data_IF_180275418541
#
_entry.id   IF_180275418541
#
_cell.length_a   1.000
_cell.length_b   1.000
_cell.length_c   1.000
_cell.angle_alpha   90.00
_cell.angle_beta   90.00
_cell.angle_gamma   90.00
#
_symmetry.space_group_name_H-M   'P 1'
#
loop_
_entity.id
_entity.type
_entity.pdbx_description
1 polymer ?
#
# COMPACT_ATOMS: atom_id res chain seq x y z
N UNK A 1 51.80 -46.61 -38.26
CA UNK A 1 50.65 -45.45 -38.14
C UNK A 1 49.63 -46.02 -38.02
N UNK A 2 49.37 -45.67 -36.76
CA UNK A 2 47.57 -46.14 -36.37
C UNK A 2 47.24 -44.59 -35.64
N UNK A 3 46.16 -44.33 -36.17
CA UNK A 3 45.64 -42.44 -35.59
C UNK A 3 45.01 -43.69 -34.01
N UNK A 4 45.61 -43.05 -32.96
CA UNK A 4 44.29 -42.87 -31.57
C UNK A 4 43.65 -41.83 -31.34
N UNK A 5 41.90 -42.23 -31.44
CA UNK A 5 41.12 -41.40 -31.28
C UNK A 5 41.00 -41.03 -30.05
N UNK A 6 41.43 -39.79 -29.22
CA UNK A 6 41.30 -39.29 -28.30
C UNK A 6 40.09 -38.58 -28.38
N UNK A 7 38.80 -39.48 -27.50
CA UNK A 7 37.75 -38.56 -27.19
C UNK A 7 38.05 -37.87 -26.10
N UNK A 8 37.54 -36.38 -25.92
CA UNK A 8 37.26 -35.47 -25.45
C UNK A 8 35.91 -35.37 -25.05
N UNK A 9 35.73 -35.54 -23.82
CA UNK A 9 34.35 -35.96 -22.95
C UNK A 9 34.55 -34.33 -22.42
N UNK A 10 33.24 -33.57 -22.71
CA UNK A 10 33.47 -32.08 -22.49
C UNK A 10 32.19 -31.90 -21.36
N UNK A 11 32.07 -32.57 -19.82
CA UNK A 11 31.29 -32.30 -19.15
C UNK A 11 30.52 -31.04 -19.10
N UNK A 12 29.67 -30.90 -19.13
CA UNK A 12 28.54 -29.69 -19.33
C UNK A 12 28.05 -29.59 -17.55
N UNK A 13 28.80 -29.01 -16.68
CA UNK A 13 27.92 -28.60 -15.44
C UNK A 13 27.58 -27.95 -15.35
N UNK A 14 25.79 -27.94 -15.22
CA UNK A 14 24.80 -26.99 -15.57
C UNK A 14 24.58 -26.98 -13.69
N UNK A 15 25.34 -25.27 -13.56
CA UNK A 15 24.98 -24.65 -12.42
C UNK A 15 23.61 -24.08 -12.30
N UNK A 16 22.67 -25.69 -11.78
CA UNK A 16 21.46 -24.84 -11.46
C UNK A 16 21.22 -23.94 -9.94
N UNK A 17 21.40 -22.84 -10.01
CA UNK A 17 21.32 -21.82 -8.72
C UNK A 17 19.72 -22.50 -8.29
N UNK A 18 19.31 -22.98 -7.30
CA UNK A 18 18.79 -23.23 -6.64
C UNK A 18 18.12 -21.90 -5.71
N UNK A 19 17.41 -21.46 -6.26
CA UNK A 19 16.79 -20.40 -5.45
C UNK A 19 16.47 -21.12 -3.98
N UNK A 20 16.62 -20.16 -3.13
CA UNK A 20 16.95 -20.85 -1.34
C UNK A 20 15.61 -20.28 -1.54
N UNK A 21 14.92 -21.46 -0.78
CA UNK A 21 14.03 -20.56 -0.25
C UNK A 21 13.52 -20.13 1.19
N UNK A 22 12.82 -19.02 1.37
CA UNK A 22 12.74 -17.79 2.51
C UNK A 22 11.85 -18.96 3.16
N UNK A 23 12.47 -19.10 4.41
CA UNK A 23 11.96 -19.60 5.72
C UNK A 23 11.15 -18.77 6.39
N UNK A 24 9.78 -18.55 6.35
CA UNK A 24 8.90 -17.75 7.07
C UNK A 24 8.18 -18.31 8.65
N UNK A 25 9.12 -17.48 9.06
CA UNK A 25 8.77 -18.08 10.60
C UNK A 25 7.12 -17.31 11.05
N UNK A 26 7.00 -18.45 12.09
CA UNK A 26 5.17 -18.66 12.31
C UNK A 26 5.73 -19.03 13.63
N UNK A 27 3.94 -18.75 14.30
CA UNK A 27 3.96 -18.81 15.58
C UNK A 27 3.88 -20.44 15.75
N UNK A 28 4.04 -21.19 16.76
CA UNK A 28 4.15 -22.46 16.81
C UNK A 28 2.66 -23.05 16.73
N UNK A 29 2.22 -22.12 17.40
CA UNK A 29 0.20 -22.83 16.98
C UNK A 29 -0.56 -22.13 15.82
N UNK A 30 0.50 -21.96 15.10
CA UNK A 30 -0.42 -21.17 13.54
C UNK A 30 -0.14 -23.18 12.91
N UNK A 31 -1.39 -23.51 12.40
CA UNK A 31 -1.61 -24.66 11.51
C UNK A 31 -1.25 -24.20 9.74
N UNK A 32 -1.18 -22.94 9.70
CA UNK A 32 -1.52 -22.71 7.96
C UNK A 32 0.12 -22.82 7.52
N UNK A 33 -0.31 -23.38 6.39
CA UNK A 33 1.22 -23.47 5.50
C UNK A 33 1.99 -22.36 4.90
N UNK A 34 2.87 -21.87 4.64
CA UNK A 34 3.43 -20.40 4.02
C UNK A 34 4.34 -20.64 3.06
N UNK A 35 4.01 -20.21 2.43
CA UNK A 35 5.47 -19.89 0.94
C UNK A 35 5.64 -18.46 0.55
N UNK A 36 6.93 -17.74 0.59
CA UNK A 36 7.16 -16.37 -0.39
C UNK A 36 7.68 -17.04 -1.18
N UNK A 37 7.23 -16.55 -2.64
CA UNK A 37 7.66 -16.64 -3.94
C UNK A 37 7.93 -15.44 -4.60
N UNK A 38 8.94 -15.34 -5.64
CA UNK A 38 8.95 -14.28 -6.84
C UNK A 38 8.74 -14.96 -7.92
N UNK A 39 8.02 -14.33 -8.79
CA UNK A 39 7.20 -14.26 -10.29
C UNK A 39 8.59 -13.88 -10.74
N UNK A 40 8.48 -14.66 -12.07
CA UNK A 40 9.13 -13.58 -13.14
C UNK A 40 9.56 -12.25 -13.16
N UNK A 41 8.35 -11.41 -13.40
CA UNK A 41 7.86 -10.19 -13.56
C UNK A 41 8.71 -9.93 -12.25
N UNK A 42 9.60 -10.45 -11.16
CA UNK A 42 9.85 -9.83 -9.85
C UNK A 42 8.76 -9.31 -8.23
N UNK A 43 7.65 -9.82 -8.97
CA UNK A 43 6.52 -9.63 -7.99
C UNK A 43 6.65 -10.59 -7.07
N UNK A 44 6.68 -9.95 -6.17
CA UNK A 44 6.53 -11.17 -4.91
C UNK A 44 5.02 -11.68 -4.09
N UNK A 45 4.80 -12.61 -3.84
CA UNK A 45 3.59 -13.27 -3.37
C UNK A 45 4.20 -14.00 -2.44
N UNK A 46 3.30 -13.72 -1.11
CA UNK A 46 2.83 -14.43 0.15
C UNK A 46 1.78 -15.44 -0.34
N UNK A 47 1.79 -16.70 0.10
CA UNK A 47 1.17 -17.47 0.08
C UNK A 47 0.57 -18.42 1.49
N UNK A 48 -0.59 -18.31 1.65
CA UNK A 48 -0.93 -18.75 2.69
C UNK A 48 -2.17 -19.97 2.43
N UNK A 49 -1.78 -21.23 2.91
CA UNK A 49 -2.63 -22.44 2.70
C UNK A 49 -3.68 -23.00 3.94
N UNK A 50 -4.51 -22.78 4.16
CA UNK A 50 -5.59 -23.16 5.35
C UNK A 50 -6.78 -23.53 4.65
N UNK A 51 -6.88 -25.28 4.65
CA UNK A 51 -7.71 -26.00 4.41
C UNK A 51 -8.88 -26.18 5.23
N UNK A 52 -8.94 -25.38 6.72
CA UNK A 52 -10.35 -25.01 7.23
C UNK A 52 -10.87 -23.74 6.45
N UNK A 53 -10.58 -22.95 5.51
CA UNK A 53 -11.13 -22.08 5.34
C UNK A 53 -12.17 -21.75 4.40
N UNK A 54 -13.56 -20.95 4.21
CA UNK A 54 -14.29 -21.29 3.21
C UNK A 54 -14.82 -19.66 2.36
N UNK A 55 -13.95 -18.54 2.76
CA UNK A 55 -13.71 -17.77 1.80
C UNK A 55 -11.94 -18.00 1.53
N UNK A 56 -11.43 -17.31 0.43
CA UNK A 56 -10.23 -17.26 0.21
C UNK A 56 -10.32 -15.70 -0.54
N UNK A 57 -8.78 -14.95 -0.32
CA UNK A 57 -8.67 -13.62 0.02
C UNK A 57 -7.45 -13.53 -0.79
N UNK A 58 -7.57 -12.55 -1.32
CA UNK A 58 -6.06 -11.61 -2.10
C UNK A 58 -6.14 -9.94 -1.72
N UNK A 59 -4.74 -9.71 -1.80
CA UNK A 59 -4.04 -8.58 -1.39
C UNK A 59 -3.09 -8.22 -2.82
N UNK A 60 -3.20 -6.90 -3.20
CA UNK A 60 -1.99 -6.61 -4.09
C UNK A 60 -1.75 -4.71 -3.07
N UNK A 61 -0.45 -4.65 -2.99
CA UNK A 61 -0.19 -3.16 -2.53
C UNK A 61 1.07 -3.19 -3.78
N UNK A 62 1.01 -2.08 -4.02
CA UNK A 62 2.00 -1.11 -4.87
C UNK A 62 2.69 0.14 -3.86
N UNK A 63 4.17 -0.42 -4.47
CA UNK A 63 4.65 0.70 -3.39
C UNK A 63 5.04 2.61 -3.95
N UNK A 64 4.00 2.64 -3.94
CA UNK A 64 3.23 4.15 -4.24
C UNK A 64 2.26 4.39 -3.52
N UNK A 65 2.28 6.02 -3.16
CA UNK A 65 0.99 6.22 -2.67
C UNK A 65 0.96 8.17 -3.08
N UNK A 66 0.49 8.57 -1.80
CA UNK A 66 0.20 9.94 -2.29
C UNK A 66 1.30 10.97 -2.18
N UNK A 67 2.85 10.51 -1.76
CA UNK A 67 4.38 10.67 -1.94
C UNK A 67 4.75 10.87 -3.46
N UNK A 68 4.08 10.13 -4.25
CA UNK A 68 4.25 10.54 -5.29
C UNK A 68 3.46 10.91 -6.04
N UNK A 69 2.35 11.63 -5.58
CA UNK A 69 1.47 12.86 -6.39
C UNK A 69 2.21 13.74 -6.77
N UNK A 70 1.90 14.20 -8.25
CA UNK A 70 2.71 14.88 -9.07
C UNK A 70 2.13 16.80 -8.28
N UNK A 71 2.84 17.54 -8.44
CA UNK A 71 3.02 19.26 -7.95
C UNK A 71 1.22 19.63 -9.16
N UNK A 72 0.66 20.10 -7.98
CA UNK A 72 -0.71 20.57 -8.79
C UNK A 72 -1.64 19.39 -9.12
N UNK A 73 -1.34 18.12 -8.88
CA UNK A 73 -2.33 17.28 -9.40
C UNK A 73 -2.38 16.34 -7.80
N UNK A 74 -2.51 16.89 -6.45
CA UNK A 74 -2.42 16.31 -5.58
C UNK A 74 -3.60 15.47 -5.48
N UNK A 75 -3.82 14.53 -4.92
CA UNK A 75 -4.86 12.87 -4.93
C UNK A 75 -4.82 12.05 -5.64
N UNK A 76 -3.51 12.39 -6.91
CA UNK A 76 -3.57 11.53 -8.40
C UNK A 76 -3.71 10.33 -7.96
N UNK A 77 -2.82 10.13 -6.74
CA UNK A 77 -2.53 8.15 -6.74
C UNK A 77 -4.09 7.74 -5.84
N UNK A 78 -5.16 8.29 -5.20
CA UNK A 78 -5.86 7.89 -4.91
C UNK A 78 -7.05 7.74 -6.01
N UNK A 79 -7.44 9.07 -6.77
CA UNK A 79 -7.84 9.05 -7.74
C UNK A 79 -8.04 7.89 -8.45
N UNK A 80 -6.41 7.79 -8.88
CA UNK A 80 -6.02 6.21 -10.13
C UNK A 80 -6.65 4.81 -9.39
N UNK A 81 -6.47 4.87 -7.60
CA UNK A 81 -7.37 4.26 -7.09
C UNK A 81 -8.70 3.26 -7.19
N UNK A 82 -9.49 5.11 -7.30
CA UNK A 82 -11.09 4.58 -7.58
C UNK A 82 -10.99 4.13 -9.10
N UNK A 83 -10.11 5.08 -10.18
CA UNK A 83 -10.36 4.32 -11.64
C UNK A 83 -10.13 3.26 -11.57
N UNK A 84 -9.45 2.36 -11.03
CA UNK A 84 -9.02 1.41 -10.98
C UNK A 84 -10.07 -0.18 -11.32
N UNK A 85 -11.15 0.51 -10.37
CA UNK A 85 -12.74 -0.36 -10.40
C UNK A 85 -13.60 -0.02 -11.29
N UNK A 86 -13.16 0.42 -12.40
CA UNK A 86 -13.96 0.92 -13.29
C UNK A 86 -13.93 0.50 -14.94
N UNK A 87 -13.32 -1.01 -15.07
CA UNK A 87 -13.52 -1.99 -16.19
C UNK A 87 -12.12 -1.87 -16.76
N UNK A 88 -11.76 -2.64 -17.19
CA UNK A 88 -10.57 -2.86 -17.69
C UNK A 88 -10.27 -3.76 -19.20
N UNK A 89 -9.53 -4.26 -20.05
CA UNK A 89 -10.19 -4.72 -21.44
C UNK A 89 -10.87 -5.89 -21.37
N UNK A 90 -10.53 -6.74 -20.69
CA UNK A 90 -10.71 -7.58 -20.15
C UNK A 90 -12.69 -8.49 -19.71
N UNK A 91 -12.51 -6.82 -18.73
CA UNK A 91 -14.01 -6.79 -17.92
C UNK A 91 -14.40 -5.33 -18.39
N UNK A 92 -14.62 -4.64 -19.51
CA UNK A 92 -15.01 -3.66 -19.69
C UNK A 92 -16.31 -3.18 -19.08
N UNK A 93 -17.25 -3.70 -18.40
CA UNK A 93 -18.51 -3.36 -17.67
C UNK A 93 -17.96 -2.86 -16.45
N UNK A 94 -17.80 -1.55 -16.12
CA UNK A 94 -17.51 -0.62 -14.94
C UNK A 94 -18.22 -1.31 -13.27
N UNK A 95 -18.89 -1.79 -13.11
CA UNK A 95 -19.72 -2.63 -11.98
C UNK A 95 -19.43 -3.52 -12.33
N UNK A 96 -18.66 -4.34 -12.95
CA UNK A 96 -18.39 -6.38 -13.00
C UNK A 96 -17.85 -6.43 -11.41
N UNK A 97 -16.22 -6.18 -11.36
CA UNK A 97 -15.82 -6.24 -10.22
C UNK A 97 -16.48 -6.74 -8.88
N UNK A 98 -17.30 -5.50 -9.12
CA UNK A 98 -18.04 -5.63 -7.90
C UNK A 98 -18.84 -6.31 -7.42
N UNK A 99 -20.19 -6.39 -9.20
CA UNK A 99 -21.03 -7.50 -8.61
C UNK A 99 -20.57 -8.92 -8.59
N UNK A 100 -19.64 -9.18 -9.73
CA UNK A 100 -18.84 -10.43 -9.24
C UNK A 100 -18.55 -11.22 -8.23
N UNK A 101 -17.62 -10.02 -6.70
CA UNK A 101 -17.37 -10.02 -5.33
C UNK A 101 -18.97 -10.48 -4.61
N UNK A 102 -19.74 -9.09 -5.02
CA UNK A 102 -21.06 -9.32 -4.25
C UNK A 102 -22.08 -10.55 -4.53
N UNK A 103 -21.87 -11.02 -5.49
CA UNK A 103 -22.49 -12.08 -6.03
C UNK A 103 -22.00 -13.29 -5.22
N UNK A 104 -20.95 -13.16 -5.12
CA UNK A 104 -19.63 -14.71 -4.54
C UNK A 104 -19.52 -14.66 -3.33
N UNK A 105 -20.30 -13.63 -2.45
CA UNK A 105 -20.74 -13.68 -1.11
C UNK A 105 -18.82 -13.02 -0.26
N UNK A 106 -18.73 -12.37 -1.48
CA UNK A 106 -17.27 -11.50 -0.64
C UNK A 106 -17.10 -9.77 -0.36
N UNK A 107 -15.96 -9.48 -0.16
CA UNK A 107 -16.32 -7.73 -0.02
C UNK A 107 -14.87 -7.86 -0.76
N UNK A 108 -14.74 -6.41 -1.52
CA UNK A 108 -14.10 -5.43 -1.64
C UNK A 108 -13.28 -4.38 -1.36
N UNK A 109 -11.92 -3.95 -1.50
CA UNK A 109 -12.09 -2.52 -0.64
C UNK A 109 -10.57 -1.87 -1.60
N UNK A 110 -10.12 -0.40 -1.18
CA UNK A 110 -9.04 -0.31 -1.51
C UNK A 110 -8.22 0.63 -0.42
N UNK A 111 -7.33 0.98 -0.27
CA UNK A 111 -6.60 2.59 0.12
C UNK A 111 -5.44 2.87 -0.39
N UNK A 112 -5.16 4.71 -0.30
CA UNK A 112 -4.14 5.25 -0.72
C UNK A 112 -3.63 5.59 0.60
N UNK A 113 -2.11 4.87 0.61
CA UNK A 113 -1.36 5.32 2.28
C UNK A 113 -0.33 6.52 1.09
N UNK A 114 0.52 7.04 2.22
CA UNK A 114 1.44 8.04 1.58
C UNK A 114 2.52 7.22 0.93
N UNK A 115 3.04 6.02 1.11
CA UNK A 115 4.03 5.13 0.60
C UNK A 115 3.71 3.87 -0.38
N UNK A 116 2.16 3.82 -0.10
CA UNK A 116 1.57 2.67 -0.97
C UNK A 116 0.23 2.65 -0.93
N UNK A 117 -0.36 1.67 -2.05
CA UNK A 117 -1.64 1.87 -2.38
C UNK A 117 -2.12 -0.14 -2.85
N UNK A 118 -3.11 -0.53 -1.61
CA UNK A 118 -3.17 -1.23 -1.43
C UNK A 118 -5.01 -1.85 -2.08
N UNK A 119 -4.88 -2.80 -2.75
CA UNK A 119 -6.23 -3.52 -3.16
C UNK A 119 -6.03 -4.78 -2.80
N UNK A 120 -7.70 -4.93 -2.37
CA UNK A 120 -7.89 -6.25 -1.77
C UNK A 120 -9.02 -6.76 -1.79
N UNK A 121 -9.55 -8.18 -1.84
CA UNK A 121 -10.54 -8.42 -1.68
C UNK A 121 -11.07 -10.04 -0.97
N UNK A 122 -12.21 -10.85 -0.50
CA UNK A 122 -12.25 -12.15 -0.39
C UNK A 122 -13.77 -12.54 -1.11
N UNK A 123 -13.90 -13.63 -1.02
CA UNK A 123 -14.73 -14.29 -1.68
C UNK A 123 -14.64 -15.71 -0.96
N UNK A 124 -16.22 -16.80 -1.33
CA UNK A 124 -16.29 -18.07 -1.49
C UNK A 124 -14.96 -18.77 -2.52
N UNK A 125 -14.34 -19.63 -1.05
CA UNK A 125 -13.33 -20.49 -2.23
C UNK A 125 -13.74 -20.85 -3.59
N UNK A 126 -14.27 -21.57 -3.23
CA UNK A 126 -15.04 -21.94 -5.31
C UNK A 126 -14.99 -21.02 -6.28
N UNK A 127 -14.92 -19.56 -6.12
CA UNK A 127 -14.77 -18.60 -6.55
C UNK A 127 -13.44 -17.65 -6.74
N UNK A 128 -12.33 -18.14 -6.09
CA UNK A 128 -11.30 -17.72 -6.01
C UNK A 128 -10.41 -17.13 -7.15
N UNK A 129 -10.29 -18.42 -8.17
CA UNK A 129 -9.84 -18.15 -9.26
C UNK A 129 -10.28 -17.13 -10.34
N UNK A 130 -11.63 -16.92 -10.77
CA UNK A 130 -12.66 -16.24 -11.22
C UNK A 130 -12.22 -14.35 -10.99
N UNK A 131 -12.55 -14.52 -9.52
CA UNK A 131 -12.04 -13.29 -8.63
C UNK A 131 -10.97 -12.83 -8.89
N UNK A 132 -9.75 -13.75 -8.96
CA UNK A 132 -8.25 -13.39 -9.08
C UNK A 132 -8.22 -13.08 -10.58
N UNK A 133 -8.65 -13.42 -11.46
CA UNK A 133 -8.67 -13.37 -13.11
C UNK A 133 -8.78 -11.53 -13.40
N UNK A 134 -10.52 -11.23 -12.38
CA UNK A 134 -10.47 -9.98 -12.46
C UNK A 134 -9.59 -8.88 -12.03
N UNK A 135 -9.50 -9.41 -10.44
CA UNK A 135 -8.35 -8.46 -9.95
C UNK A 135 -7.50 -7.74 -10.51
N UNK A 136 -6.35 -8.81 -10.82
CA UNK A 136 -5.64 -8.54 -11.76
C UNK A 136 -5.74 -7.88 -13.54
N UNK A 137 -6.47 -7.61 -13.67
CA UNK A 137 -6.43 -6.63 -14.87
C UNK A 137 -6.50 -5.47 -14.60
N UNK A 138 -6.69 -5.26 -13.03
CA UNK A 138 -6.75 -4.05 -12.36
C UNK A 138 -5.01 -3.37 -12.75
N UNK A 139 -3.73 -4.11 -12.99
CA UNK A 139 -2.67 -4.30 -13.27
C UNK A 139 -2.24 -4.26 -14.29
N UNK A 140 -2.89 -5.25 -15.22
CA UNK A 140 -2.46 -5.22 -16.59
C UNK A 140 -3.18 -4.74 -17.54
N UNK A 141 -4.61 -4.20 -17.66
CA UNK A 141 -4.95 -3.44 -18.62
C UNK A 141 -6.62 -2.72 -18.21
N UNK A 142 -6.43 -1.03 -17.46
CA UNK A 142 -7.22 -0.64 -17.18
C UNK A 142 -7.87 0.45 -18.20
N UNK A 143 -9.00 0.42 -18.45
CA UNK A 143 -9.45 1.27 -19.70
C UNK A 143 -9.36 2.91 -19.36
N UNK A 144 -9.18 3.03 -17.53
CA UNK A 144 -9.32 4.83 -17.61
C UNK A 144 -10.42 5.55 -18.45
N UNK A 145 -11.72 4.47 -18.66
CA UNK A 145 -12.77 4.99 -19.54
C UNK A 145 -12.83 6.66 -19.13
N UNK A 146 -12.91 7.63 -20.21
CA UNK A 146 -12.86 9.24 -19.97
C UNK A 146 -14.46 9.35 -19.44
N UNK A 147 -15.65 8.97 -19.63
CA UNK A 147 -16.61 8.88 -19.29
C UNK A 147 -17.00 8.90 -17.86
N UNK A 148 -16.11 8.20 -17.00
CA UNK A 148 -16.23 8.30 -15.44
C UNK A 148 -15.33 8.98 -15.29
N UNK A 149 -14.92 9.80 -15.49
CA UNK A 149 -13.37 10.05 -15.32
C UNK A 149 -14.09 11.40 -13.86
N UNK A 150 -15.10 12.29 -14.85
CA UNK A 150 -15.77 13.60 -13.95
C UNK A 150 -16.69 13.22 -13.01
N UNK A 151 -17.30 11.68 -13.09
CA UNK A 151 -17.85 11.04 -12.03
C UNK A 151 -17.11 10.81 -10.48
N UNK A 152 -15.96 9.67 -10.97
CA UNK A 152 -15.57 9.84 -9.49
C UNK A 152 -14.39 10.77 -9.26
N UNK A 153 -13.99 12.06 -10.00
CA UNK A 153 -13.58 13.58 -9.31
C UNK A 153 -15.24 13.83 -8.12
N UNK A 154 -16.16 13.99 -8.78
CA UNK A 154 -16.87 13.75 -7.35
C UNK A 154 -17.41 13.07 -6.68
N UNK A 155 -17.25 11.59 -6.97
CA UNK A 155 -16.97 11.43 -5.42
C UNK A 155 -15.62 11.31 -4.70
N UNK A 156 -14.51 11.32 -5.23
CA UNK A 156 -13.00 11.37 -4.18
C UNK A 156 -13.71 13.01 -3.49
N UNK A 157 -14.11 13.71 -3.82
CA UNK A 157 -14.77 15.64 -3.13
C UNK A 157 -15.34 15.37 -2.38
N UNK A 158 -16.37 14.09 -2.58
CA UNK A 158 -17.44 14.03 -1.70
C UNK A 158 -16.77 13.14 -0.31
N UNK A 159 -16.22 12.38 -0.52
CA UNK A 159 -15.38 11.92 0.43
C UNK A 159 -14.61 13.06 1.33
N UNK A 160 -13.54 13.79 0.45
CA UNK A 160 -12.82 14.60 1.16
C UNK A 160 -14.05 15.41 1.85
N UNK A 161 -14.89 16.20 1.84
CA UNK A 161 -16.17 16.87 2.39
C UNK A 161 -16.50 16.31 3.90
N UNK A 162 -16.77 14.91 3.38
CA UNK A 162 -17.88 14.63 4.29
C UNK A 162 -16.77 14.17 5.58
N UNK A 163 -15.26 14.18 5.33
CA UNK A 163 -14.46 14.46 6.73
C UNK A 163 -14.30 15.70 6.67
N UNK A 164 -14.30 16.32 6.33
CA UNK A 164 -14.07 17.92 6.69
C UNK A 164 -13.87 18.64 7.78
N UNK A 165 -14.56 18.56 8.76
CA UNK A 165 -14.99 18.72 10.29
C UNK A 165 -14.55 18.03 11.03
N UNK A 166 -13.65 16.36 10.67
CA UNK A 166 -13.38 15.42 11.60
C UNK A 166 -12.07 16.40 12.27
N UNK A 167 -11.54 16.25 13.57
CA UNK A 167 -10.40 17.27 14.00
C UNK A 167 -8.98 15.88 13.67
N UNK A 168 -9.47 15.32 13.84
CA UNK A 168 -8.37 13.85 12.77
C UNK A 168 -7.74 14.67 12.19
N UNK A 169 -8.82 14.42 11.05
CA UNK A 169 -8.26 14.55 9.49
C UNK A 169 -7.62 16.67 9.80
N UNK A 170 -8.48 17.50 10.68
CA UNK A 170 -8.18 19.00 10.67
C UNK A 170 -6.60 19.30 11.38
N UNK A 171 -6.43 17.76 12.51
CA UNK A 171 -4.94 18.04 13.35
C UNK A 171 -4.02 17.70 12.22
N UNK A 172 -4.23 16.54 11.59
CA UNK A 172 -2.83 16.13 10.49
C UNK A 172 -2.82 17.06 9.27
N UNK A 173 -3.67 17.67 9.00
CA UNK A 173 -3.33 19.05 7.84
C UNK A 173 -2.86 20.37 8.71
N UNK A 174 -3.18 20.67 9.78
CA UNK A 174 -2.84 21.41 10.96
C UNK A 174 -0.99 20.87 10.56
N UNK A 175 -0.87 19.73 10.96
CA UNK A 175 0.85 19.37 11.28
C UNK A 175 1.80 19.75 10.04
N UNK A 176 0.98 19.73 8.81
CA UNK A 176 1.84 19.74 7.41
C UNK A 176 2.05 21.08 7.18
N UNK A 177 1.53 22.45 8.26
CA UNK A 177 2.03 23.66 7.97
C UNK A 177 3.76 24.08 8.30
N UNK A 178 3.77 22.84 9.75
CA UNK A 178 4.88 23.16 10.52
C UNK A 178 5.79 22.17 9.31
N UNK A 179 5.68 21.02 8.72
CA UNK A 179 6.42 20.46 7.85
C UNK A 179 7.22 21.08 6.77
N UNK A 180 8.52 20.89 6.12
CA UNK A 180 8.99 21.40 4.86
C UNK A 180 8.20 21.43 3.77
N UNK A 181 7.53 22.37 3.18
CA UNK A 181 7.04 22.06 2.02
C UNK A 181 7.34 21.80 0.77
N UNK A 182 8.93 21.71 0.73
CA UNK A 182 9.40 20.86 -0.18
C UNK A 182 9.58 19.16 -0.33
N UNK A 183 8.83 18.76 0.72
CA UNK A 183 8.76 17.21 1.03
C UNK A 183 7.45 17.18 0.61
N UNK A 184 7.08 15.52 -0.03
CA UNK A 184 5.80 15.21 -0.42
C UNK A 184 5.09 15.01 0.70
N UNK A 185 5.02 14.69 2.08
CA UNK A 185 3.95 14.87 3.12
C UNK A 185 3.35 15.72 3.68
N UNK A 186 4.19 17.27 2.97
CA UNK A 186 3.61 18.54 3.31
C UNK A 186 2.15 18.56 2.22
N UNK A 187 1.96 18.01 1.15
CA UNK A 187 1.12 18.26 0.15
C UNK A 187 -0.23 17.53 0.86
N UNK A 188 -1.28 17.82 -0.14
CA UNK A 188 -2.64 17.28 0.08
C UNK A 188 -2.74 16.10 -0.91
N UNK A 189 -3.29 15.11 0.14
CA UNK A 189 -2.98 13.57 -0.33
C UNK A 189 -4.60 12.87 -0.39
N UNK A 190 -5.30 13.53 -0.09
CA UNK A 190 -6.92 13.33 -0.82
C UNK A 190 -7.67 13.43 -1.84
N UNK A 191 -7.18 14.83 -2.40
CA UNK A 191 -7.49 15.00 -4.12
C UNK A 191 -8.86 15.86 -3.61
N UNK A 192 -9.25 16.89 -4.51
CA UNK A 192 -10.53 17.19 -4.80
C UNK A 192 -11.31 17.80 -5.70
N UNK A 193 -11.91 18.70 -6.27
CA UNK A 193 -12.33 18.75 -7.72
C UNK A 193 -11.23 20.08 -8.11
N UNK A 194 -10.35 20.84 -6.89
CA UNK A 194 -9.53 21.76 -7.38
C UNK A 194 -8.33 21.05 -7.94
N UNK A 195 -7.69 20.31 -7.08
CA UNK A 195 -6.69 20.24 -6.84
C UNK A 195 -6.59 18.23 -7.96
N UNK A 196 -7.79 18.10 -8.71
CA UNK A 196 -7.38 16.95 -9.62
C UNK A 196 -8.66 17.70 -10.76
N UNK A 197 -8.27 18.93 -11.22
CA UNK A 197 -8.85 19.20 -12.20
C UNK A 197 -9.23 19.18 -13.70
N UNK A 198 -10.45 18.96 -14.12
CA UNK A 198 -10.30 18.49 -15.63
C UNK A 198 -10.59 19.21 -16.92
N UNK A 199 -10.13 20.61 -16.70
CA UNK A 199 -10.50 21.82 -17.67
C UNK A 199 -9.96 20.91 -18.90
N UNK A 200 -10.43 21.47 -20.42
CA UNK A 200 -10.45 20.71 -21.37
C UNK A 200 -8.62 21.16 -22.10
N UNK A 201 -8.20 22.18 -21.40
CA UNK A 201 -7.06 22.76 -22.17
C UNK A 201 -5.98 21.97 -21.06
N UNK A 202 -6.03 21.35 -20.03
CA UNK A 202 -5.69 20.48 -18.89
C UNK A 202 -6.19 19.30 -18.32
N UNK A 203 -6.23 18.44 -19.02
CA UNK A 203 -7.42 17.14 -18.88
C UNK A 203 -6.74 16.31 -18.03
N UNK A 204 -7.17 15.68 -16.76
CA UNK A 204 -6.23 15.02 -15.72
C UNK A 204 -5.90 13.15 -16.45
N UNK A 205 -6.56 12.60 -17.57
CA UNK A 205 -6.45 11.37 -17.57
C UNK A 205 -5.11 10.89 -18.30
N UNK A 206 -4.40 12.07 -18.52
CA UNK A 206 -3.26 11.61 -19.36
C UNK A 206 -2.10 11.70 -18.33
N UNK A 207 -2.62 12.03 -17.23
CA UNK A 207 -1.58 12.61 -16.01
C UNK A 207 -1.86 10.88 -15.09
N UNK A 208 -3.08 10.25 -15.14
CA UNK A 208 -3.51 9.26 -14.29
C UNK A 208 -2.73 7.78 -15.09
N UNK A 209 -2.74 8.54 -16.75
CA UNK A 209 -2.21 7.18 -17.08
C UNK A 209 -1.02 7.45 -16.89
N UNK A 210 -0.19 8.28 -16.73
CA UNK A 210 1.29 8.46 -16.94
C UNK A 210 1.90 7.97 -15.20
N UNK A 211 0.86 8.50 -14.64
CA UNK A 211 1.45 7.62 -13.28
C UNK A 211 0.80 6.31 -12.96
N UNK A 212 0.40 5.48 -13.60
CA UNK A 212 -0.12 4.47 -13.89
C UNK A 212 1.30 3.54 -14.62
N UNK A 213 1.41 3.99 -15.83
CA UNK A 213 2.51 4.04 -16.52
C UNK A 213 3.94 3.70 -15.50
N UNK A 214 4.19 4.97 -14.89
CA UNK A 214 5.52 5.46 -14.06
C UNK A 214 5.37 4.30 -13.05
N UNK A 215 4.50 4.25 -12.02
CA UNK A 215 4.58 3.35 -10.92
C UNK A 215 4.13 1.84 -10.62
N UNK A 216 3.10 1.63 -11.73
CA UNK A 216 2.46 0.42 -11.56
C UNK A 216 3.24 -0.93 -11.94
N UNK A 217 4.34 -1.04 -11.74
CA UNK A 217 4.79 -2.08 -12.25
C UNK A 217 5.19 -3.09 -11.52
N UNK A 218 5.82 -4.23 -12.21
CA UNK A 218 5.64 -5.65 -11.16
C UNK A 218 6.69 -5.94 -9.81
N UNK A 219 7.54 -4.97 -10.27
CA UNK A 219 8.93 -5.17 -9.82
C UNK A 219 9.01 -3.99 -7.96
N UNK A 220 7.49 -3.04 -8.28
CA UNK A 220 7.13 -2.30 -7.24
C UNK A 220 6.08 -3.14 -6.31
N UNK A 221 5.50 -4.28 -6.44
CA UNK A 221 4.48 -4.92 -6.13
C UNK A 221 4.55 -6.48 -5.19
N UNK A 222 3.95 -6.05 -4.52
CA UNK A 222 3.92 -7.55 -3.16
C UNK A 222 2.53 -7.54 -3.41
N UNK A 223 2.05 -9.13 -3.27
CA UNK A 223 0.61 -9.73 -2.96
C UNK A 223 0.73 -10.40 -2.76
N UNK A 224 0.01 -11.19 -1.62
CA UNK A 224 -0.80 -12.14 -0.81
C UNK A 224 -1.99 -13.16 -1.00
N UNK A 225 -1.78 -13.95 -1.20
CA UNK A 225 -2.87 -15.02 -1.18
C UNK A 225 -3.23 -15.93 -0.43
N UNK A 226 -4.48 -15.97 0.24
CA UNK A 226 -5.09 -16.83 1.34
C UNK A 226 -5.97 -17.79 0.84
N UNK A 227 -6.29 -19.03 1.05
CA UNK A 227 -7.28 -19.90 0.68
C UNK A 227 -6.95 -21.33 1.24
N UNK A 228 -8.04 -21.88 1.18
CA UNK A 228 -8.48 -23.71 1.22
C UNK A 228 -7.11 -24.70 0.43
N UNK A 229 -6.98 -23.73 -0.59
CA UNK A 229 -5.68 -24.46 -1.68
C UNK A 229 -4.65 -24.60 -1.36
N UNK A 230 -3.98 -26.14 -1.37
CA UNK A 230 -2.47 -26.28 -1.28
C UNK A 230 -1.26 -24.63 -2.01
N UNK A 231 -0.67 -24.72 -1.30
CA UNK A 231 0.84 -24.25 -2.00
C UNK A 231 1.22 -23.78 -3.01
N UNK A 232 1.11 -25.13 -3.28
CA UNK A 232 1.50 -25.54 -5.17
C UNK A 232 0.11 -24.98 -6.22
N UNK A 233 -1.19 -25.09 -5.52
CA UNK A 233 -1.99 -24.50 -6.17
C UNK A 233 -2.02 -23.11 -6.17
N UNK A 234 -2.23 -22.29 -4.88
CA UNK A 234 -1.80 -20.92 -4.90
C UNK A 234 -0.89 -20.62 -5.86
N UNK A 235 0.64 -20.94 -5.89
CA UNK A 235 1.55 -20.65 -6.59
C UNK A 235 0.85 -20.39 -8.06
N UNK A 236 0.51 -21.79 -8.62
CA UNK A 236 -0.04 -21.92 -10.32
C UNK A 236 -1.19 -20.64 -10.39
N UNK A 237 -2.31 -20.33 -9.59
CA UNK A 237 -3.00 -19.76 -9.21
C UNK A 237 -2.13 -18.04 -9.50
N UNK A 238 -1.21 -17.50 -8.49
CA UNK A 238 -0.30 -16.65 -8.59
C UNK A 238 0.63 -16.32 -10.03
N UNK A 239 0.98 -17.57 -10.36
CA UNK A 239 1.99 -16.97 -11.99
C UNK A 239 0.84 -17.25 -12.86
N UNK A 240 -0.35 -17.86 -13.17
CA UNK A 240 -1.64 -17.44 -14.12
C UNK A 240 -2.39 -15.98 -14.03
N UNK A 241 -2.54 -15.24 -12.84
CA UNK A 241 -2.75 -13.86 -12.88
C UNK A 241 -2.04 -12.92 -12.79
N UNK A 242 -0.74 -13.02 -11.79
CA UNK A 242 0.16 -11.65 -11.84
C UNK A 242 1.24 -11.91 -13.01
N UNK A 243 1.25 -13.14 -13.62
CA UNK A 243 2.88 -13.06 -14.41
C UNK A 243 2.64 -11.99 -15.57
N UNK A 244 1.34 -11.88 -16.05
CA UNK A 244 1.32 -10.45 -17.13
C UNK A 244 1.35 -8.97 -16.98
N UNK A 245 1.37 -8.59 -15.36
CA UNK A 245 1.74 -7.40 -14.77
C UNK A 245 3.07 -7.15 -15.43
N UNK A 246 3.07 -5.61 -16.22
CA UNK A 246 4.14 -5.26 -16.50
C UNK A 246 5.29 -4.92 -15.49
N UNK A 247 6.34 -5.48 -15.45
CA UNK A 247 7.37 -5.35 -14.79
C UNK A 247 8.21 -4.37 -16.41
N UNK A 248 8.39 -3.13 -15.60
CA UNK A 248 8.73 -1.96 -16.06
C UNK A 248 10.23 -0.93 -15.12
N UNK A 249 10.91 -2.11 -14.40
CA UNK A 249 12.06 -2.24 -13.93
C UNK A 249 12.14 -0.38 -13.07
N UNK A 250 11.28 0.28 -12.34
CA UNK A 250 11.40 1.35 -11.83
C UNK A 250 11.71 1.52 -10.34
N UNK A 251 12.67 2.49 -10.20
CA UNK A 251 13.14 3.02 -8.91
C UNK A 251 11.49 2.99 -7.57
N UNK A 252 11.50 2.73 -6.37
CA UNK A 252 10.13 3.30 -5.53
C UNK A 252 10.74 5.00 -5.62
N UNK A 253 9.05 5.91 -5.31
CA UNK A 253 9.58 6.95 -4.74
C UNK A 253 10.04 7.41 -4.03
N UNK A 254 11.12 8.45 -3.89
CA UNK A 254 12.17 8.67 -2.60
C UNK A 254 11.73 10.52 -2.39
N UNK A 255 11.72 10.58 -1.50
CA UNK A 255 11.69 12.60 -1.15
C UNK A 255 13.19 12.70 -1.39
N UNK A 256 13.61 13.97 -1.70
CA UNK A 256 14.91 14.64 -2.02
C UNK A 256 14.82 15.32 -0.50
N UNK A 257 13.61 15.94 -0.41
CA UNK A 257 13.78 16.81 0.90
C UNK A 257 13.66 16.16 2.77
N UNK A 258 14.03 17.32 3.74
CA UNK A 258 14.14 16.50 4.62
C UNK A 258 12.87 16.80 5.32
N UNK A 259 12.02 16.02 6.15
CA UNK A 259 10.47 16.54 6.51
C UNK A 259 10.78 17.33 7.20
N UNK A 260 11.27 18.32 7.93
CA UNK A 260 11.54 19.12 8.87
C UNK A 260 12.72 19.88 8.42
N UNK A 261 12.57 20.94 8.60
CA UNK A 261 13.60 22.08 8.57
C UNK A 261 14.37 22.00 10.27
N UNK A 262 15.29 21.30 10.19
CA UNK A 262 15.95 21.24 11.77
C UNK A 262 16.26 22.93 12.31
N UNK A 263 16.17 23.58 11.43
CA UNK A 263 17.17 25.00 11.89
C UNK A 263 15.95 25.60 12.33
N UNK A 264 15.02 25.59 12.31
CA UNK A 264 13.24 26.00 12.22
C UNK A 264 12.81 25.43 13.86
N UNK A 265 13.38 25.07 14.77
CA UNK A 265 13.30 24.15 15.41
C UNK A 265 13.70 25.04 16.95
N UNK A 266 12.55 24.98 18.09
CA UNK A 266 11.00 24.04 18.16
C UNK A 266 10.55 25.39 17.53
N UNK A 267 9.48 24.26 16.78
CA UNK A 267 7.92 24.73 16.52
C UNK A 267 6.87 24.51 17.49
N UNK A 268 5.82 25.38 17.40
CA UNK A 268 4.40 25.35 18.09
C UNK A 268 2.99 25.67 17.40
N UNK A 269 2.32 24.44 17.29
CA UNK A 269 0.96 24.92 16.41
C UNK A 269 -0.17 24.87 17.79
N UNK A 270 -1.24 26.12 17.63
CA UNK A 270 -2.12 25.88 18.73
C UNK A 270 -3.34 25.60 17.41
N UNK A 271 -4.11 24.61 17.55
CA UNK A 271 -5.31 24.09 16.76
C UNK A 271 -6.46 24.21 17.13
N UNK A 272 -7.32 24.53 16.73
CA UNK A 272 -8.78 25.41 17.52
C UNK A 272 -9.37 23.98 16.81
N UNK A 273 -10.39 23.20 17.70
CA UNK A 273 -10.88 21.74 17.49
C UNK A 273 -12.41 22.08 17.19
N UNK A 274 -13.12 21.12 16.84
CA UNK A 274 -14.59 21.35 16.48
C UNK A 274 -15.11 20.71 17.76
N UNK A 275 -14.95 19.75 18.32
CA UNK A 275 -15.03 19.24 19.60
C UNK A 275 -14.30 20.03 20.80
N UNK A 276 -14.79 20.08 21.73
CA UNK A 276 -14.57 20.36 22.95
C UNK A 276 -13.18 19.61 23.59
N UNK A 277 -12.54 19.14 23.01
CA UNK A 277 -11.24 18.56 23.40
C UNK A 277 -10.14 19.14 24.01
N UNK A 278 -9.24 18.46 24.44
CA UNK A 278 -7.38 19.27 24.85
C UNK A 278 -6.65 18.33 25.04
N UNK A 279 -5.43 18.62 24.10
CA UNK A 279 -4.44 17.63 23.83
C UNK A 279 -3.36 18.90 23.58
N UNK A 280 -2.01 17.98 24.02
CA UNK A 280 -0.79 18.45 24.33
C UNK A 280 -0.29 17.51 23.31
N UNK A 281 0.37 17.58 21.76
CA UNK A 281 1.26 16.52 21.36
C UNK A 281 3.07 17.38 21.45
N UNK A 282 3.48 16.14 21.52
CA UNK A 282 5.13 16.78 21.36
C UNK A 282 5.77 16.24 20.97
N UNK A 283 5.90 16.26 19.56
CA UNK A 283 6.78 16.08 18.74
C UNK A 283 8.65 16.48 18.60
N UNK A 284 9.25 14.68 17.99
CA UNK A 284 10.47 14.88 18.07
C UNK A 284 10.90 14.34 16.35
N UNK A 285 11.29 14.92 15.82
CA UNK A 285 11.71 14.22 14.50
C UNK A 285 12.90 13.60 14.60
N UNK A 286 13.00 12.19 13.79
CA UNK A 286 14.59 11.47 13.97
C UNK A 286 14.39 10.73 13.05
N UNK A 287 15.36 10.21 12.35
CA UNK A 287 16.41 9.63 11.05
C UNK A 287 15.16 8.68 10.57
N UNK A 288 15.51 7.78 9.70
CA UNK A 288 14.62 6.72 9.28
C UNK A 288 14.98 5.33 10.24
N UNK A 289 14.26 4.87 10.43
CA UNK A 289 13.96 3.54 11.60
C UNK A 289 14.02 1.69 11.34
N UNK A 290 13.12 1.99 10.04
CA UNK A 290 12.79 0.28 9.60
C UNK A 290 13.67 -0.44 9.61
N UNK A 291 14.94 -0.60 9.31
CA UNK A 291 16.71 -0.94 9.47
C UNK A 291 16.53 -1.60 11.12
N UNK A 292 16.25 -0.73 11.99
CA UNK A 292 15.89 -1.25 12.84
C UNK A 292 14.89 -2.20 13.79
N UNK A 293 13.82 -2.89 12.67
CA UNK A 293 13.24 -3.57 13.16
C UNK A 293 13.07 -4.67 14.13
N UNK A 294 14.40 -5.10 14.23
CA UNK A 294 14.37 -6.47 15.20
C UNK A 294 15.37 -5.73 16.64
N UNK A 295 15.58 -4.61 16.83
CA UNK A 295 16.20 -4.06 18.53
C UNK A 295 14.75 -2.80 18.85
N UNK A 296 14.01 -2.56 17.74
CA UNK A 296 13.23 -1.66 18.15
C UNK A 296 13.06 -0.69 19.26
N UNK A 297 14.33 0.50 19.06
CA UNK A 297 14.67 1.08 20.49
C UNK A 297 13.65 1.97 20.70
N UNK A 298 12.83 2.43 20.03
CA UNK A 298 12.00 3.54 20.31
C UNK A 298 10.94 2.82 20.61
N UNK A 299 10.65 1.40 20.34
CA UNK A 299 9.28 0.65 21.27
C UNK A 299 9.95 0.86 22.74
N UNK A 300 10.89 0.63 23.35
CA UNK A 300 11.29 0.29 24.45
C UNK A 300 11.49 2.08 25.11
N UNK A 301 11.71 3.28 24.48
CA UNK A 301 11.23 4.32 24.84
C UNK A 301 9.99 4.61 25.41
N UNK A 302 9.07 4.51 24.10
CA UNK A 302 7.47 4.54 23.90
C UNK A 302 7.31 4.11 25.27
N UNK A 303 7.38 2.57 25.78
CA UNK A 303 7.14 1.76 26.53
C UNK A 303 7.59 2.51 28.31
N UNK A 304 8.30 3.07 28.28
CA UNK A 304 8.75 3.67 29.42
C UNK A 304 7.73 5.13 29.58
N UNK A 305 8.29 6.19 28.72
CA UNK A 305 7.15 6.96 28.49
C UNK A 305 5.33 6.80 28.61
N UNK A 306 5.45 5.83 28.07
CA UNK A 306 3.13 5.58 28.03
C UNK A 306 3.34 4.86 29.26
N UNK A 307 4.53 4.41 29.79
CA UNK A 307 3.93 3.35 31.65
C UNK A 307 3.07 4.23 32.39
N UNK A 308 2.05 3.49 32.57
CA UNK A 308 1.23 4.19 33.39
C UNK A 308 0.54 3.72 35.02
N UNK A 309 2.18 3.21 35.53
CA UNK A 309 1.73 2.55 36.76
C UNK A 309 2.22 3.21 37.74
N UNK A 310 2.97 2.76 38.88
CA UNK A 310 3.29 4.01 40.22
C UNK A 310 4.53 4.61 39.40
N UNK A 311 4.83 5.99 40.12
CA UNK A 311 6.04 6.67 39.91
C UNK A 311 6.35 6.97 37.91
N UNK A 312 5.09 6.64 37.19
CA UNK A 312 4.83 6.92 35.83
C UNK A 312 4.75 8.27 36.16
N UNK A 313 5.17 9.17 34.76
CA UNK A 313 5.33 10.05 34.11
C UNK A 313 3.46 10.78 34.00
N UNK A 314 2.61 9.78 34.02
CA UNK A 314 1.30 9.62 33.90
C UNK A 314 0.57 9.74 35.25
N UNK A 315 1.50 9.09 36.38
CA UNK A 315 0.72 9.19 37.44
C UNK A 315 1.49 10.56 38.38
N UNK A 316 2.29 11.52 37.85
CA UNK A 316 2.75 12.59 38.51
C UNK A 316 1.83 13.90 37.61
N UNK A 317 1.37 13.49 36.29
CA UNK A 317 0.41 14.47 35.82
C UNK A 317 -0.84 14.42 36.08
N UNK A 318 -1.64 12.95 36.71
CA UNK A 318 -2.84 13.24 37.21
C UNK A 318 -2.50 13.08 38.14
N UNK A 319 -1.62 13.73 39.19
CA UNK A 319 -1.65 14.07 40.67
C UNK A 319 -1.25 15.60 40.90
N UNK A 320 -1.15 15.79 39.92
CA UNK A 320 -0.87 17.42 39.24
C UNK A 320 -2.67 18.46 38.85
N UNK A 321 -3.20 16.91 38.43
CA UNK A 321 -4.18 17.34 37.68
C UNK A 321 -4.21 18.26 36.31
N UNK A 322 -3.03 18.06 35.78
CA UNK A 322 -2.09 18.45 34.66
C UNK A 322 -3.29 17.55 33.41
N UNK A 323 -2.94 16.17 33.22
CA UNK A 323 -3.08 15.12 32.28
C UNK A 323 -4.56 13.82 32.91
N UNK A 324 -5.33 13.51 32.25
CA UNK A 324 -6.08 12.62 32.21
C UNK A 324 -5.46 11.23 31.73
N UNK A 325 -4.55 10.87 30.64
CA UNK A 325 -4.12 10.15 29.89
C UNK A 325 -2.64 10.64 29.01
N UNK A 326 -1.86 9.74 28.97
CA UNK A 326 -0.66 10.28 27.99
C UNK A 326 -0.17 8.45 27.33
N UNK A 327 -0.13 9.18 25.90
CA UNK A 327 0.85 8.06 25.29
C UNK A 327 2.02 8.39 24.26
N UNK A 328 2.78 7.48 23.78
CA UNK A 328 4.09 7.51 23.58
C UNK A 328 4.45 6.28 22.53
#
# INVERSE_FOLDING_TARGET
MKPTSKLLVTALVLFTSAAQAIEVITSPRDERDYSVIELDNRLKVALVSDSNLQQSAAALSVQVGSNANPRGREGLAHFLEHMLFLGTEKFPKVDEYQSFISANGGNHNAFTAYDNTTYFFDVKSDSFDPALDRFAQFFIAPLFTPEYVERERNAVHSEFESKRLEDGRRNYVADKLLMNPEHAWSMFSVGNLDTLSNDPSDPIRPDLIEFYERYYSANLMTAALIGPQPIAELEQLARKHFSLIADRNVEPYSDAADLYDLSKLPLQLDVKTVKAMQQLTISFPLPERRSYWQTKPLYYIANQLGYEGEGSLLSYLKEQGLAKSLGA
#
